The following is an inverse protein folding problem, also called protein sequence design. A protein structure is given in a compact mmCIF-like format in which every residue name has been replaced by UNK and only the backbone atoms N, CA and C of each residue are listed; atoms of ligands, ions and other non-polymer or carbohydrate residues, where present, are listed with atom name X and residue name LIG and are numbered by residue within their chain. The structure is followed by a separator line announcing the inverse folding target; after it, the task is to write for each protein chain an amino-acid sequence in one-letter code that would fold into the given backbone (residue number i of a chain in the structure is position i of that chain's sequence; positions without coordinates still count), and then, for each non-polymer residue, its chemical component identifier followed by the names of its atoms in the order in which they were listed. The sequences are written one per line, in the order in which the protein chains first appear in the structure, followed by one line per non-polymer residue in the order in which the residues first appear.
data_IF_983039619352
#
_entry.id   IF_983039619352
#
_cell.length_a   1.000
_cell.length_b   1.000
_cell.length_c   1.000
_cell.angle_alpha   90.00
_cell.angle_beta   90.00
_cell.angle_gamma   90.00
#
_symmetry.space_group_name_H-M   'P 1'
#
loop_
_entity.id
_entity.type
_entity.pdbx_description
1 polymer ?
#
# COMPACT_ATOMS: atom_id res chain seq x y z
N UNK A 1 -27.27 11.76 -20.53
CA UNK A 1 -27.32 10.69 -21.41
C UNK A 1 -26.84 9.22 -21.45
N UNK A 2 -25.28 9.54 -21.09
CA UNK A 2 -24.51 7.51 -20.95
C UNK A 2 -24.96 7.05 -20.05
N UNK A 3 -25.28 7.31 -19.10
CA UNK A 3 -25.90 6.76 -17.98
C UNK A 3 -26.94 6.02 -18.07
N UNK A 4 -27.81 6.28 -18.96
CA UNK A 4 -29.77 5.96 -19.50
C UNK A 4 -29.02 4.82 -20.44
N UNK A 5 -28.17 4.96 -21.79
CA UNK A 5 -28.16 4.42 -22.69
C UNK A 5 -26.80 3.25 -22.26
N UNK A 6 -26.14 3.17 -21.49
CA UNK A 6 -25.38 2.12 -20.78
C UNK A 6 -25.77 1.25 -19.62
N UNK A 7 -26.97 1.50 -19.00
CA UNK A 7 -27.26 0.80 -18.06
C UNK A 7 -28.08 -0.73 -17.95
N UNK A 8 -28.23 -1.12 -19.27
CA UNK A 8 -28.57 -2.24 -19.88
C UNK A 8 -26.99 -3.19 -20.18
N UNK A 9 -26.57 -2.44 -19.97
CA UNK A 9 -24.78 -3.15 -20.32
C UNK A 9 -23.86 -3.04 -19.66
N UNK A 10 -24.26 -2.74 -18.23
CA UNK A 10 -23.15 -2.36 -17.46
C UNK A 10 -23.74 -3.70 -15.62
N UNK A 11 -22.54 -4.22 -15.27
CA UNK A 11 -22.88 -5.15 -14.09
C UNK A 11 -22.03 -4.65 -13.18
N UNK A 12 -22.26 -4.99 -12.28
CA UNK A 12 -21.13 -5.34 -10.57
C UNK A 12 -20.53 -6.54 -10.83
N UNK A 13 -19.14 -6.33 -10.82
CA UNK A 13 -18.05 -7.30 -11.00
C UNK A 13 -17.18 -7.21 -10.05
N UNK A 14 -16.39 -8.35 -9.54
CA UNK A 14 -15.51 -8.50 -8.41
C UNK A 14 -15.82 -8.24 -6.59
N UNK A 15 -15.15 -8.92 -6.26
CA UNK A 15 -15.38 -8.89 -4.62
C UNK A 15 -15.82 -7.69 -4.12
N UNK A 16 -15.55 -6.51 -4.74
CA UNK A 16 -15.92 -4.91 -3.99
C UNK A 16 -17.08 -4.91 -4.82
N UNK A 17 -18.14 -5.10 -6.34
CA UNK A 17 -18.72 -5.23 -6.49
C UNK A 17 -19.10 -3.60 -7.84
N UNK A 18 -17.73 -4.23 -8.10
CA UNK A 18 -17.31 -2.72 -9.18
C UNK A 18 -18.00 -2.84 -10.49
N UNK A 19 -18.02 -1.54 -11.07
CA UNK A 19 -19.22 -1.16 -12.30
C UNK A 19 -18.37 -1.77 -13.39
N UNK A 20 -18.66 -2.73 -14.48
CA UNK A 20 -18.03 -2.59 -15.56
C UNK A 20 -19.07 -3.27 -16.60
N UNK A 21 -18.66 -3.19 -17.83
CA UNK A 21 -19.60 -3.69 -19.15
C UNK A 21 -19.89 -4.83 -19.26
N UNK A 22 -20.64 -6.03 -19.31
CA UNK A 22 -21.49 -7.52 -19.68
C UNK A 22 -20.26 -7.62 -20.38
N UNK A 23 -19.56 -7.38 -21.06
CA UNK A 23 -18.95 -7.55 -22.29
C UNK A 23 -17.75 -7.02 -22.80
N UNK A 24 -16.30 -7.60 -22.79
CA UNK A 24 -15.32 -7.03 -22.95
C UNK A 24 -15.00 -6.10 -24.00
N UNK A 25 -15.63 -6.87 -24.87
CA UNK A 25 -15.58 -6.00 -26.29
C UNK A 25 -16.83 -4.78 -26.23
N UNK A 26 -17.30 -4.75 -25.77
CA UNK A 26 -18.21 -3.56 -25.84
C UNK A 26 -17.55 -1.98 -25.03
N UNK A 27 -16.70 -2.89 -24.35
CA UNK A 27 -15.58 -2.09 -23.60
C UNK A 27 -14.28 -1.33 -24.25
N UNK A 28 -14.17 -2.39 -24.78
CA UNK A 28 -12.67 -2.08 -26.21
C UNK A 28 -13.51 -1.25 -27.75
N UNK A 29 -14.60 -1.45 -27.80
CA UNK A 29 -15.18 -0.69 -28.79
C UNK A 29 -15.76 0.38 -28.26
N UNK A 30 -15.77 0.81 -26.63
CA UNK A 30 -16.03 2.67 -26.19
C UNK A 30 -14.69 3.25 -26.10
N UNK A 31 -13.71 2.17 -25.68
CA UNK A 31 -12.44 2.64 -25.51
C UNK A 31 -11.88 2.92 -27.05
N UNK A 32 -12.06 2.29 -28.27
CA UNK A 32 -11.31 2.86 -29.62
C UNK A 32 -12.18 3.25 -30.41
N UNK A 33 -13.59 3.77 -30.10
CA UNK A 33 -13.98 4.70 -31.00
C UNK A 33 -14.29 6.15 -30.45
N UNK A 34 -14.46 6.46 -29.07
CA UNK A 34 -14.95 7.60 -28.26
C UNK A 34 -13.58 8.14 -27.44
N UNK A 35 -13.08 7.43 -27.16
CA UNK A 35 -11.47 7.40 -26.07
C UNK A 35 -10.01 6.83 -26.58
N UNK A 36 -10.24 7.14 -28.13
CA UNK A 36 -9.09 6.62 -28.71
C UNK A 36 -7.24 7.49 -27.92
N UNK A 37 -7.80 9.07 -27.59
CA UNK A 37 -6.92 9.82 -26.84
C UNK A 37 -6.42 9.32 -25.14
N UNK A 38 -5.32 9.46 -24.66
CA UNK A 38 -4.93 8.78 -23.39
C UNK A 38 -5.66 10.11 -22.98
N UNK A 39 -5.23 11.24 -22.79
CA UNK A 39 -5.24 12.37 -22.40
C UNK A 39 -6.84 12.59 -22.03
N UNK A 40 -7.83 12.46 -22.75
CA UNK A 40 -9.38 12.62 -23.13
C UNK A 40 -9.75 11.67 -22.10
N UNK A 41 -9.20 10.32 -22.04
CA UNK A 41 -9.62 9.43 -20.90
C UNK A 41 -9.11 9.55 -19.65
N UNK A 42 -8.06 10.66 -19.17
CA UNK A 42 -7.54 10.49 -18.29
C UNK A 42 -8.63 11.38 -18.11
N UNK A 43 -9.01 12.71 -18.50
CA UNK A 43 -9.36 13.58 -18.45
C UNK A 43 -11.12 13.14 -17.56
N UNK A 44 -11.89 12.03 -18.74
CA UNK A 44 -12.76 11.86 -18.16
C UNK A 44 -13.03 10.83 -16.84
N UNK A 45 -11.96 10.38 -16.30
CA UNK A 45 -11.58 9.72 -14.99
C UNK A 45 -11.40 10.25 -13.85
N UNK A 46 -10.94 11.70 -14.40
CA UNK A 46 -10.63 12.42 -13.33
C UNK A 46 -12.43 13.40 -12.99
N UNK A 47 -13.04 13.63 -14.23
CA UNK A 47 -14.40 14.24 -14.08
C UNK A 47 -15.38 13.26 -13.21
N UNK A 48 -14.86 11.87 -13.60
CA UNK A 48 -15.58 10.73 -12.27
C UNK A 48 -15.71 10.43 -11.18
N UNK A 49 -14.22 10.90 -10.82
CA UNK A 49 -13.49 11.03 -9.63
C UNK A 49 -14.58 11.88 -8.77
N UNK A 50 -14.08 13.59 -9.71
CA UNK A 50 -14.55 14.25 -9.04
C UNK A 50 -15.96 14.57 -8.57
N UNK A 51 -17.05 13.71 -9.80
CA UNK A 51 -18.73 13.47 -9.04
C UNK A 51 -18.67 12.20 -7.81
N UNK A 52 -17.39 11.30 -8.01
CA UNK A 52 -17.90 10.24 -6.79
C UNK A 52 -17.33 11.20 -5.31
N UNK A 53 -16.36 12.46 -5.26
CA UNK A 53 -16.02 12.35 -4.18
C UNK A 53 -16.93 13.81 -3.81
N UNK A 54 -18.34 14.22 -4.55
CA UNK A 54 -18.96 14.89 -4.07
C UNK A 54 -20.00 14.18 -3.39
N UNK A 55 -19.99 12.36 -3.36
CA UNK A 55 -20.99 11.85 -2.71
C UNK A 55 -20.88 11.65 -1.28
N UNK A 56 -21.73 11.20 -0.32
CA UNK A 56 -21.29 11.45 1.02
C UNK A 56 -20.47 10.42 1.30
N UNK A 57 -19.16 10.41 2.37
CA UNK A 57 -18.60 9.36 2.87
C UNK A 57 -19.32 7.81 3.44
N UNK A 58 -18.52 7.08 2.70
CA UNK A 58 -19.49 5.93 3.22
C UNK A 58 -21.03 5.45 2.08
N UNK A 59 -20.70 6.16 1.17
CA UNK A 59 -21.09 5.82 0.07
C UNK A 59 -20.68 4.39 -1.13
N UNK A 60 -21.20 3.69 -1.08
CA UNK A 60 -20.67 2.13 -1.41
C UNK A 60 -19.99 2.45 -3.19
N UNK A 61 -20.65 3.40 -3.79
CA UNK A 61 -19.99 3.80 -5.12
C UNK A 61 -19.08 4.63 -5.10
N UNK A 62 -18.49 5.68 -3.91
CA UNK A 62 -17.72 6.62 -3.85
C UNK A 62 -16.51 5.12 -3.34
N UNK A 63 -17.10 4.41 -2.33
CA UNK A 63 -15.75 3.78 -1.79
C UNK A 63 -15.49 2.48 -2.79
N UNK A 64 -16.15 2.13 -3.52
CA UNK A 64 -15.62 1.14 -4.79
C UNK A 64 -15.06 1.63 -5.78
N UNK A 65 -14.93 2.68 -6.57
CA UNK A 65 -14.64 3.11 -7.33
C UNK A 65 -14.14 4.31 -7.25
N UNK A 66 -13.47 4.89 -6.30
CA UNK A 66 -13.10 6.24 -6.51
C UNK A 66 -11.35 5.97 -6.75
N UNK A 67 -10.87 5.33 -6.30
CA UNK A 67 -9.42 4.51 -6.02
C UNK A 67 -8.96 4.26 -7.54
N UNK A 68 -9.99 3.57 -8.55
CA UNK A 68 -10.16 3.33 -9.61
C UNK A 68 -9.74 4.28 -10.63
N UNK A 69 -10.69 4.94 -10.27
CA UNK A 69 -10.90 6.41 -11.60
C UNK A 69 -9.68 7.30 -10.80
N UNK A 70 -8.89 7.29 -10.03
CA UNK A 70 -7.77 8.36 -9.70
C UNK A 70 -6.78 7.76 -10.63
N UNK A 71 -6.49 6.52 -10.40
CA UNK A 71 -5.46 5.47 -10.80
C UNK A 71 -5.64 5.45 -12.52
N UNK A 72 -6.40 5.44 -12.95
CA UNK A 72 -6.75 5.68 -14.30
C UNK A 72 -6.68 7.29 -14.82
N UNK A 73 -6.99 8.23 -13.91
CA UNK A 73 -6.70 9.46 -13.82
C UNK A 73 -5.00 10.04 -14.05
N UNK A 74 -3.99 9.00 -13.36
CA UNK A 74 -2.83 9.76 -13.13
C UNK A 74 -2.60 10.37 -12.22
N UNK A 75 -3.64 10.38 -11.24
CA UNK A 75 -4.04 11.25 -10.22
C UNK A 75 -3.70 10.95 -8.75
N UNK A 76 -1.96 11.14 -8.41
CA UNK A 76 -1.65 10.47 -7.73
C UNK A 76 -1.70 11.51 -6.23
N UNK A 77 -1.54 12.62 -6.38
CA UNK A 77 -1.87 13.31 -5.33
C UNK A 77 -3.31 13.09 -4.48
N UNK A 78 -4.30 12.84 -5.55
CA UNK A 78 -6.01 12.72 -4.49
C UNK A 78 -5.98 11.70 -4.41
N UNK A 79 -4.99 10.36 -5.28
CA UNK A 79 -4.57 8.98 -4.78
C UNK A 79 -4.59 8.89 -3.21
N UNK A 80 -3.53 9.88 -3.24
CA UNK A 80 -2.64 9.28 -1.37
C UNK A 80 -3.57 10.21 -0.73
N UNK A 81 -3.87 11.30 -0.73
CA UNK A 81 -5.33 11.72 0.05
C UNK A 81 -6.18 11.21 0.56
N UNK A 82 -6.67 10.09 -0.28
CA UNK A 82 -7.72 9.56 0.11
C UNK A 82 -7.47 8.19 0.32
N UNK A 83 -6.24 7.52 0.08
CA UNK A 83 -5.55 6.20 0.75
C UNK A 83 -5.43 6.55 2.30
N UNK A 84 -4.98 8.13 2.30
CA UNK A 84 -4.46 8.39 3.73
C UNK A 84 -5.34 8.46 4.44
N UNK A 85 -6.27 8.61 4.13
CA UNK A 85 -7.76 9.40 4.75
C UNK A 85 -8.85 8.37 5.03
N UNK A 86 -8.55 7.15 4.58
CA UNK A 86 -9.50 5.83 5.01
C UNK A 86 -9.79 5.73 6.10
N UNK A 87 -11.37 5.78 6.62
CA UNK A 87 -12.17 5.52 7.66
C UNK A 87 -11.70 4.32 8.31
N UNK A 88 -11.46 2.84 7.19
CA UNK A 88 -11.72 1.91 7.51
C UNK A 88 -9.89 1.49 8.56
N UNK A 89 -9.87 0.78 9.69
CA UNK A 89 -9.34 0.56 10.52
C UNK A 89 -7.88 -0.40 9.60
N UNK A 90 -6.81 0.14 9.92
CA UNK A 90 -5.35 -1.17 9.44
C UNK A 90 -5.73 -2.56 9.68
N UNK A 91 -5.47 -2.98 8.53
CA UNK A 91 -5.28 -4.73 8.43
C UNK A 91 -6.94 -5.12 8.36
N UNK A 92 -8.00 -4.43 7.02
CA UNK A 92 -8.67 -4.57 7.27
C UNK A 92 -8.72 -4.20 5.37
N UNK A 93 -8.72 -4.73 4.76
CA UNK A 93 -8.95 -4.45 3.35
C UNK A 93 -10.40 -3.43 3.28
N UNK A 94 -9.59 -2.33 2.08
CA UNK A 94 -10.43 -1.48 1.38
C UNK A 94 -10.28 -1.31 -0.15
N UNK A 95 -11.51 -1.36 -0.44
CA UNK A 95 -11.96 -1.46 -1.93
C UNK A 95 -10.52 -0.38 -2.62
N UNK A 96 -10.01 0.48 -2.48
CA UNK A 96 -8.75 1.25 -2.68
C UNK A 96 -7.61 0.27 -2.36
N UNK A 97 -7.31 -0.49 -1.45
CA UNK A 97 -6.25 -0.91 -1.48
C UNK A 97 -6.44 -1.95 -2.38
N UNK A 98 -7.84 -2.96 -2.69
CA UNK A 98 -7.49 -3.72 -3.59
C UNK A 98 -7.29 -3.20 -5.08
N UNK A 99 -7.61 -2.01 -5.66
CA UNK A 99 -7.49 -1.57 -6.60
C UNK A 99 -6.21 -0.82 -6.72
N UNK A 100 -5.45 -0.95 -5.84
CA UNK A 100 -4.11 -0.21 -5.61
C UNK A 100 -3.24 -1.89 -6.60
N UNK A 101 -3.66 -2.95 -5.80
CA UNK A 101 -2.99 -4.22 -5.46
C UNK A 101 -3.09 -4.38 -6.79
N UNK A 102 -5.01 -4.68 -7.73
CA UNK A 102 -4.66 -4.60 -8.78
C UNK A 102 -4.03 -4.28 -10.21
N UNK A 103 -3.83 -2.75 -10.11
CA UNK A 103 -3.06 -1.56 -10.47
C UNK A 103 -1.30 -2.37 -10.54
N UNK A 104 -1.03 -2.58 -9.23
CA UNK A 104 0.47 -3.07 -9.37
C UNK A 104 0.59 -4.69 -10.22
N UNK A 105 -0.89 -5.26 -10.21
CA UNK A 105 -0.53 -7.11 -10.97
C UNK A 105 -0.47 -6.57 -12.35
N UNK A 106 -1.70 -5.44 -12.65
CA UNK A 106 -1.28 -4.95 -13.99
C UNK A 106 -0.07 -4.80 -14.57
N UNK A 107 0.12 -3.95 -14.15
CA UNK A 107 2.20 -3.51 -14.36
C UNK A 107 2.99 -5.18 -14.17
N UNK A 108 3.32 -5.90 -14.33
CA UNK A 108 3.89 -6.92 -13.71
C UNK A 108 4.89 -7.79 -14.84
N UNK A 109 3.82 -7.42 -16.03
CA UNK A 109 4.86 -7.77 -17.12
C UNK A 109 6.09 -6.39 -17.47
N UNK A 110 6.02 -5.40 -17.17
CA UNK A 110 6.91 -4.29 -17.30
C UNK A 110 8.21 -4.55 -15.96
N UNK A 111 9.55 -4.59 -16.42
CA UNK A 111 10.55 -5.26 -15.48
C UNK A 111 11.66 -3.64 -15.37
N UNK A 112 11.64 -3.16 -14.93
CA UNK A 112 10.84 -3.00 -13.29
C UNK A 112 9.28 -2.35 -13.80
N UNK A 113 8.47 -2.95 -12.43
CA UNK A 113 7.22 -2.97 -12.98
C UNK A 113 6.86 -1.37 -12.49
N UNK A 114 5.96 -0.62 -13.23
CA UNK A 114 5.61 0.96 -13.81
C UNK A 114 4.74 1.21 -13.08
N UNK A 115 3.65 0.23 -12.71
CA UNK A 115 2.62 0.66 -11.92
C UNK A 115 2.60 0.62 -10.44
N UNK A 116 3.97 -0.83 -9.88
CA UNK A 116 4.35 -0.40 -8.24
C UNK A 116 5.43 0.47 -8.58
N UNK A 117 5.66 1.21 -9.63
CA UNK A 117 6.54 2.48 -9.04
C UNK A 117 5.99 3.72 -9.03
N UNK A 118 4.37 3.69 -10.18
CA UNK A 118 3.24 4.68 -9.80
C UNK A 118 2.76 4.70 -8.29
N UNK A 119 2.56 3.60 -7.76
CA UNK A 119 1.72 3.33 -6.26
C UNK A 119 2.92 3.86 -5.54
N UNK A 120 4.11 3.50 -5.22
CA UNK A 120 5.46 3.92 -4.52
C UNK A 120 5.43 5.29 -4.24
N UNK A 121 5.35 6.42 -5.14
CA UNK A 121 4.81 7.86 -5.41
C UNK A 121 4.27 8.56 -4.53
N UNK A 122 2.73 7.35 -3.94
CA UNK A 122 1.74 7.96 -2.94
C UNK A 122 2.55 8.26 -1.84
N UNK A 123 3.65 7.57 -1.26
CA UNK A 123 4.22 7.90 -0.03
C UNK A 123 5.04 9.21 -0.09
N UNK A 124 5.04 9.89 -1.21
CA UNK A 124 5.81 11.20 -1.36
C UNK A 124 4.66 12.33 -2.51
N UNK A 125 3.68 12.13 -2.14
CA UNK A 125 2.85 13.00 -2.86
C UNK A 125 3.17 14.75 -2.12
N UNK A 126 3.27 15.94 -3.06
CA UNK A 126 3.42 16.95 -2.41
C UNK A 126 1.89 17.26 -1.44
N UNK A 127 1.85 17.75 0.16
CA UNK A 127 0.64 18.35 0.31
C UNK A 127 -0.35 17.53 1.40
N UNK A 128 0.86 16.40 1.27
CA UNK A 128 0.68 15.55 2.58
C UNK A 128 1.47 15.77 3.76
N UNK A 129 0.38 15.51 4.97
CA UNK A 129 0.67 16.09 6.58
C UNK A 129 1.73 14.55 6.62
N UNK A 130 2.74 14.89 7.70
CA UNK A 130 3.34 13.98 8.20
C UNK A 130 2.52 12.32 8.45
N UNK A 131 1.57 12.91 9.59
CA UNK A 131 0.57 11.78 9.75
C UNK A 131 -0.31 11.35 8.36
N UNK A 132 -0.26 11.89 7.53
CA UNK A 132 -1.09 10.86 5.66
C UNK A 132 0.19 10.35 5.23
N UNK A 133 0.97 10.67 5.62
CA UNK A 133 2.28 9.76 4.83
C UNK A 133 2.35 8.75 6.01
N UNK A 134 2.80 8.54 7.07
CA UNK A 134 2.41 7.45 8.43
C UNK A 134 1.27 6.27 8.07
N UNK A 135 -0.06 6.76 7.40
CA UNK A 135 -1.04 6.30 7.45
C UNK A 135 -1.21 5.35 6.07
N UNK A 136 -0.37 6.05 5.01
CA UNK A 136 -0.20 5.38 4.04
C UNK A 136 0.73 4.28 3.60
N UNK A 137 1.85 4.46 4.44
CA UNK A 137 3.27 3.29 5.24
C UNK A 137 2.47 2.22 5.37
N UNK A 138 2.09 2.69 6.46
CA UNK A 138 1.27 1.69 7.55
C UNK A 138 0.12 0.57 6.55
N UNK A 139 -0.64 1.02 5.43
CA UNK A 139 -1.72 0.47 5.00
C UNK A 139 -0.41 -0.41 3.80
N UNK A 140 0.41 0.25 3.40
CA UNK A 140 1.26 -0.65 2.67
C UNK A 140 1.56 -2.20 3.10
N UNK A 141 2.43 -1.39 4.46
CA UNK A 141 3.17 -2.63 5.35
C UNK A 141 1.97 -3.43 5.88
N UNK A 142 0.51 -3.34 6.17
CA UNK A 142 -0.16 -4.52 6.16
C UNK A 142 -1.46 -4.70 4.93
N UNK A 143 -2.31 -3.95 4.77
CA UNK A 143 -3.45 -3.94 4.00
C UNK A 143 -2.44 -4.34 2.30
N UNK A 144 -1.63 -3.92 1.44
CA UNK A 144 -1.30 -3.59 0.51
C UNK A 144 -0.51 -4.79 0.33
N UNK A 145 0.26 -5.70 1.13
CA UNK A 145 1.36 -6.63 1.41
C UNK A 145 0.25 -8.09 1.46
N UNK A 146 -0.75 -7.67 2.51
CA UNK A 146 -1.88 -8.56 2.14
C UNK A 146 -2.30 -8.81 1.14
N UNK A 147 -2.91 -7.96 1.00
CA UNK A 147 -3.30 -7.63 -1.13
C UNK A 147 -2.72 -8.65 -1.47
N UNK A 148 -1.36 -8.06 -1.73
CA UNK A 148 -0.21 -8.77 -2.85
C UNK A 148 0.21 -9.92 -2.43
N UNK A 149 0.38 -10.63 -1.30
CA UNK A 149 0.75 -11.85 -1.22
C UNK A 149 1.29 -13.29 -1.86
N UNK A 150 0.08 -13.23 -2.71
CA UNK A 150 0.27 -14.61 -3.77
C UNK A 150 -0.13 -13.81 -5.06
N UNK A 151 0.28 -12.53 -5.34
CA UNK A 151 -0.33 -11.96 -6.60
C UNK A 151 0.81 -11.51 -7.36
N UNK A 152 2.29 -11.20 -6.61
CA UNK A 152 2.91 -10.41 -7.22
C UNK A 152 4.53 -11.04 -6.84
N UNK A 153 5.56 -10.25 -7.77
CA UNK A 153 7.17 -11.17 -7.54
C UNK A 153 7.67 -10.12 -6.61
N UNK A 154 8.48 -11.37 -5.78
CA UNK A 154 9.26 -10.88 -4.67
C UNK A 154 10.50 -9.08 -5.26
N UNK A 155 10.70 -8.81 -6.41
CA UNK A 155 11.15 -7.44 -6.68
C UNK A 155 10.26 -6.76 -6.63
N UNK A 156 9.18 -6.59 -7.32
CA UNK A 156 7.57 -5.47 -6.82
C UNK A 156 7.55 -5.81 -4.99
N UNK A 157 7.59 -6.36 -4.56
CA UNK A 157 7.06 -6.27 -2.83
C UNK A 157 8.51 -5.64 -1.93
N UNK A 158 9.81 -6.38 -2.81
CA UNK A 158 10.64 -5.21 -2.19
C UNK A 158 10.58 -3.74 -3.01
N UNK A 159 10.42 -3.88 -3.88
CA UNK A 159 10.38 -2.17 -4.48
C UNK A 159 9.10 -1.18 -3.36
N UNK A 160 8.39 -2.23 -3.01
CA UNK A 160 7.14 -1.79 -2.21
C UNK A 160 7.59 -1.06 -0.25
N UNK A 161 8.20 -2.29 0.13
CA UNK A 161 8.72 -2.01 1.33
C UNK A 161 9.51 -1.16 1.49
N UNK A 162 10.35 -0.90 0.61
CA UNK A 162 11.79 -0.22 0.54
C UNK A 162 11.23 1.13 0.23
N UNK A 163 10.48 1.53 -0.15
CA UNK A 163 9.77 2.79 -0.38
C UNK A 163 8.94 3.34 1.02
N UNK A 164 8.21 2.46 1.68
CA UNK A 164 7.36 2.63 2.64
C UNK A 164 8.51 2.43 3.96
N UNK A 165 9.22 1.74 3.70
CA UNK A 165 10.53 2.03 4.94
C UNK A 165 11.44 3.10 5.00
N UNK A 166 11.58 3.70 3.54
CA UNK A 166 12.21 4.72 3.62
C UNK A 166 11.51 6.18 3.96
N UNK A 167 10.24 6.35 3.60
CA UNK A 167 9.45 6.73 4.14
C UNK A 167 8.83 7.45 5.13
N UNK A 168 8.57 6.24 5.99
CA UNK A 168 8.68 6.05 7.87
C UNK A 168 10.16 6.31 8.43
N UNK A 169 11.27 6.10 7.26
CA UNK A 169 12.54 6.76 8.28
C UNK A 169 12.49 8.31 8.31
N UNK A 170 12.18 8.99 7.12
CA UNK A 170 12.40 10.04 6.83
C UNK A 170 11.15 10.98 8.05
N UNK A 171 10.08 10.50 8.60
CA UNK A 171 9.07 10.44 9.55
C UNK A 171 9.49 10.93 11.02
N UNK A 172 10.49 9.20 11.27
CA UNK A 172 11.16 9.09 12.61
C UNK A 172 12.45 10.14 12.57
N UNK A 173 13.20 10.17 11.81
CA UNK A 173 13.82 11.11 11.73
C UNK A 173 13.61 12.74 12.21
N UNK A 174 12.42 13.33 11.36
CA UNK A 174 11.88 14.85 11.58
C UNK A 174 10.83 15.12 12.69
N UNK A 175 10.84 13.96 13.32
CA UNK A 175 10.13 13.84 15.05
C UNK A 175 11.20 12.65 15.96
N UNK A 176 11.73 12.85 16.25
CA UNK A 176 12.23 11.52 17.11
C UNK A 176 11.72 10.96 18.29
N UNK A 177 11.02 12.18 18.56
CA UNK A 177 9.90 12.10 19.98
C UNK A 177 8.86 11.62 19.71
N UNK A 178 7.86 11.40 18.39
CA UNK A 178 7.08 10.85 17.84
C UNK A 178 7.24 9.12 17.96
N UNK A 179 6.78 8.69 19.08
CA UNK A 179 7.08 7.51 19.24
C UNK A 179 6.13 5.89 18.54
N UNK A 180 5.21 6.80 17.87
CA UNK A 180 4.00 5.95 16.80
C UNK A 180 5.16 6.14 15.58
N UNK A 181 5.81 7.12 14.95
CA UNK A 181 6.64 7.11 13.93
C UNK A 181 7.77 6.25 14.14
N UNK A 182 8.09 6.33 15.15
CA UNK A 182 9.50 5.31 15.83
C UNK A 182 9.05 3.28 15.75
N UNK A 183 7.61 3.62 15.86
CA UNK A 183 7.26 2.00 16.23
C UNK A 183 7.06 1.60 14.89
N UNK A 184 6.29 2.59 13.86
CA UNK A 184 6.06 2.21 12.36
C UNK A 184 7.13 1.84 11.79
N UNK A 185 8.45 2.93 11.33
CA UNK A 185 9.98 2.33 11.68
C UNK A 185 10.27 0.75 12.22
N UNK A 186 10.26 0.56 13.20
CA UNK A 186 10.27 -1.09 13.49
C UNK A 186 10.22 -1.87 12.49
N UNK A 187 8.42 -1.71 12.14
CA UNK A 187 7.39 -3.06 11.93
C UNK A 187 8.30 -2.69 10.49
N UNK A 188 8.31 -1.73 9.46
CA UNK A 188 9.21 -1.84 8.56
C UNK A 188 10.50 -2.39 8.09
N UNK A 189 11.50 -2.32 8.88
CA UNK A 189 12.76 -2.71 9.15
C UNK A 189 12.11 -4.24 9.37
N UNK A 190 11.48 -4.48 9.97
CA UNK A 190 11.13 -6.19 10.70
C UNK A 190 10.31 -6.91 9.25
N UNK A 191 9.63 -6.14 8.21
CA UNK A 191 9.29 -6.47 7.34
C UNK A 191 9.90 -6.68 6.10
N UNK A 192 10.84 -5.80 5.85
CA UNK A 192 12.33 -6.06 5.16
C UNK A 192 13.31 -7.34 5.32
N UNK A 193 13.50 -7.28 7.12
CA UNK A 193 14.24 -8.09 7.41
C UNK A 193 13.64 -9.50 7.17
N UNK A 194 12.05 -9.56 7.00
CA UNK A 194 11.87 -11.05 6.59
C UNK A 194 11.65 -11.23 5.08
N UNK A 195 11.59 -10.56 4.15
CA UNK A 195 11.97 -10.61 3.09
C UNK A 195 12.97 -11.24 2.49
N UNK A 196 14.03 -10.40 3.08
CA UNK A 196 15.78 -10.63 2.80
C UNK A 196 16.08 -12.39 3.45
N UNK A 197 15.38 -12.62 4.45
CA UNK A 197 14.74 -14.27 4.81
C UNK A 197 14.61 -14.80 3.82
N UNK A 198 13.91 -14.15 3.63
CA UNK A 198 12.99 -15.34 2.16
C UNK A 198 14.33 -15.34 0.62
N UNK A 199 14.88 -14.24 0.65
CA UNK A 199 15.58 -14.48 -0.30
C UNK A 199 16.70 -15.16 0.05
N UNK A 200 17.29 -15.28 0.63
CA UNK A 200 18.72 -15.94 1.50
C UNK A 200 19.81 -14.92 2.15
N UNK A 201 18.98 -13.66 1.84
CA UNK A 201 20.49 -12.55 1.79
C UNK A 201 20.49 -12.64 3.80
N UNK A 202 20.74 -13.39 4.48
CA UNK A 202 20.89 -13.95 5.75
C UNK A 202 21.96 -12.37 6.62
N UNK A 203 22.89 -11.64 5.29
CA UNK A 203 23.50 -10.58 6.47
C UNK A 203 22.62 -9.36 6.15
N UNK A 204 21.62 -9.62 5.15
CA UNK A 204 20.60 -7.79 5.69
C UNK A 204 19.91 -8.19 6.18
N UNK A 205 19.15 -9.34 6.25
CA UNK A 205 18.22 -9.62 7.13
C UNK A 205 18.74 -9.34 9.11
N UNK A 206 20.24 -9.44 8.97
CA UNK A 206 20.93 -9.17 10.29
C UNK A 206 20.68 -7.73 10.96
N UNK A 207 21.11 -7.23 9.75
CA UNK A 207 21.33 -5.83 9.89
C UNK A 207 19.81 -5.29 9.94
N UNK A 208 18.89 -5.56 9.15
CA UNK A 208 17.58 -4.79 9.14
C UNK A 208 16.74 -5.13 10.84
N UNK A 209 16.73 -6.33 10.92
CA UNK A 209 16.33 -7.12 12.45
C UNK A 209 16.83 -6.49 13.61
N UNK A 210 18.59 -5.99 13.37
CA UNK A 210 19.11 -5.26 14.07
C UNK A 210 18.91 -3.51 14.64
N UNK A 211 18.22 -3.43 13.33
CA UNK A 211 18.03 -1.88 13.26
C UNK A 211 16.46 -1.54 13.91
N UNK A 212 15.26 -3.01 13.75
CA UNK A 212 14.64 -3.09 14.27
C UNK A 212 14.36 -3.24 16.08
N UNK A 213 15.18 -3.70 16.20
CA UNK A 213 15.85 -4.30 17.34
C UNK A 213 15.94 -2.87 18.48
N UNK A 214 16.52 -2.24 18.32
CA UNK A 214 17.25 -1.22 18.38
C UNK A 214 16.55 -0.25 18.71
N UNK A 215 15.38 -0.21 17.90
CA UNK A 215 14.13 0.86 18.08
C UNK A 215 13.33 0.29 19.30
N UNK A 216 13.28 -0.86 19.15
CA UNK A 216 11.95 -1.44 19.89
C UNK A 216 12.14 -1.56 21.30
N UNK A 217 13.52 -1.56 21.48
CA UNK A 217 14.52 -1.63 22.96
C UNK A 217 14.18 -0.04 23.58
N UNK A 218 14.62 1.19 22.70
CA UNK A 218 14.37 1.47 23.48
C UNK A 218 13.21 2.72 23.80
N UNK A 219 12.09 2.08 22.73
CA UNK A 219 10.35 1.99 23.17
C UNK A 219 10.14 1.93 24.27
N UNK A 220 10.22 0.05 24.06
CA UNK A 220 10.15 -0.65 25.57
C UNK A 220 11.20 -0.09 26.78
N UNK A 221 11.84 0.54 26.67
CA UNK A 221 12.54 1.26 28.47
C UNK A 221 11.76 2.57 28.17
N UNK A 222 11.87 3.30 27.37
CA UNK A 222 11.03 4.08 28.17
C UNK A 222 9.93 4.52 28.44
N UNK A 223 8.66 3.55 28.30
CA UNK A 223 7.27 2.69 28.89
C UNK A 223 7.37 1.73 29.38
N UNK A 224 8.49 1.23 30.30
CA UNK A 224 8.19 0.05 30.53
C UNK A 224 6.55 -0.96 30.60
N UNK A 225 6.19 -0.01 30.95
CA UNK A 225 4.27 -0.52 30.79
C UNK A 225 3.51 -0.73 29.78
N UNK A 226 3.87 -0.23 28.64
CA UNK A 226 3.39 -0.36 27.27
C UNK A 226 3.40 -1.83 26.55
N UNK A 227 2.29 -2.70 26.81
CA UNK A 227 2.30 -3.65 26.39
C UNK A 227 2.72 -4.20 24.85
N UNK A 228 2.35 -2.98 24.13
CA UNK A 228 2.10 -3.08 22.91
C UNK A 228 3.84 -2.67 22.17
N UNK A 229 4.90 -1.89 22.74
CA UNK A 229 5.89 -1.67 22.72
C UNK A 229 6.71 -3.18 23.12
N UNK A 230 6.13 -3.74 24.48
CA UNK A 230 6.51 -4.71 25.05
C UNK A 230 6.40 -5.99 23.70
N UNK A 231 5.53 -6.01 23.33
CA UNK A 231 5.05 -7.42 22.36
C UNK A 231 6.44 -6.78 20.90
N UNK A 232 6.19 -5.65 20.39
CA UNK A 232 7.36 -4.92 19.30
C UNK A 232 8.80 -5.55 20.05
N UNK A 233 8.93 -5.16 21.34
CA UNK A 233 10.16 -6.04 21.74
C UNK A 233 10.98 -7.53 21.45
N UNK A 234 9.39 -8.07 22.01
CA UNK A 234 9.63 -9.57 21.73
C UNK A 234 9.84 -10.44 20.19
N UNK A 235 8.84 -9.49 19.99
CA UNK A 235 8.76 -9.96 17.97
C UNK A 235 10.14 -9.94 17.41
N UNK A 236 10.34 -8.38 17.85
CA UNK A 236 11.90 -8.60 17.30
C UNK A 236 12.79 -9.38 17.75
N UNK A 237 13.32 -10.15 19.07
CA UNK A 237 14.03 -11.03 19.52
C UNK A 237 13.76 -12.40 19.02
N UNK A 238 12.38 -12.84 18.53
CA UNK A 238 11.87 -14.01 17.85
C UNK A 238 12.18 -13.91 16.61
N UNK A 239 12.40 -12.34 15.62
CA UNK A 239 12.93 -12.56 14.62
C UNK A 239 13.96 -13.02 14.03
N UNK A 240 14.76 -12.39 15.16
CA UNK A 240 16.52 -12.82 15.66
C UNK A 240 16.71 -13.89 15.83
N UNK A 241 16.22 -14.65 16.57
CA UNK A 241 16.19 -16.51 16.87
C UNK A 241 15.59 -16.85 15.60
N UNK A 242 15.17 -16.57 15.10
CA UNK A 242 14.72 -17.10 13.44
C UNK A 242 15.61 -17.47 12.67
N UNK A 243 16.15 -16.09 12.39
CA UNK A 243 17.31 -16.13 11.94
C UNK A 243 18.55 -16.40 11.96
N UNK A 244 18.63 -16.64 13.55
CA UNK A 244 19.93 -17.35 14.02
C UNK A 244 19.92 -19.07 13.91
N UNK A 245 18.46 -19.50 13.98
CA UNK A 245 18.08 -20.68 13.21
C UNK A 245 18.50 -20.76 11.34
N UNK A 246 18.25 -20.12 10.95
CA UNK A 246 18.06 -20.30 9.81
C UNK A 246 19.91 -19.67 8.92
N UNK A 247 20.75 -19.15 9.76
CA UNK A 247 22.28 -19.12 9.55
C UNK A 247 22.61 -20.42 10.50
N UNK A 248 21.69 -21.56 10.92
CA UNK A 248 22.44 -22.78 11.55
C UNK A 248 23.67 -22.14 13.15
N UNK A 249 23.16 -20.92 13.54
CA UNK A 249 23.65 -20.95 15.20
C UNK A 249 22.85 -20.99 15.76
N UNK A 250 22.56 -22.36 16.28
CA UNK A 250 21.56 -22.48 17.33
C UNK A 250 22.15 -22.26 18.78
N UNK A 251 23.27 -22.03 18.94
CA UNK A 251 23.32 -20.99 20.68
C UNK A 251 22.63 -20.16 20.61
N UNK A 252 22.98 -18.94 19.60
CA UNK A 252 22.11 -17.95 19.41
C UNK A 252 20.47 -17.57 18.95
N UNK A 253 20.36 -18.62 19.04
CA UNK A 253 18.02 -19.00 18.58
C UNK A 253 17.45 -19.69 19.22
#
# INVERSE_FOLDING_TARGET
MLRRSFRAHLARRGTLSQLDFFHAQIRQAVEQRVLSDSSQRQALHRTIADHLESLPSGDSLRDSELMVHLIAGDDRARAAHVYADLASPFSIPTAATEALAQHVVLGAKDHPNANAAWVTTLLTQPGLTGQQVANVGNRFNFDLQDALANMTNMATRQSLLQATQAAQQRLAESDPANAEWQRDLVVSFGMLGVLAVSQGILPEAQRLFGESLRIAQRLAESDPTNAAWQRDLSLSFEKLGDLATAQGNLPEA
#
